data_IF_619992650217
#
_entry.id   IF_619992650217
#
_cell.length_a   1.000
_cell.length_b   1.000
_cell.length_c   1.000
_cell.angle_alpha   90.00
_cell.angle_beta   90.00
_cell.angle_gamma   90.00
#
_symmetry.space_group_name_H-M   'P 1'
#
loop_
_entity.id
_entity.type
_entity.pdbx_description
1 polymer ?
#
# COMPACT_ATOMS: atom_id res chain seq x y z
N UNK A 1 -31.04 0.09 -19.56
CA UNK A 1 -29.66 0.30 -18.88
C UNK A 1 -29.42 1.18 -18.18
N UNK A 2 -29.23 0.72 -16.85
CA UNK A 2 -28.70 1.29 -16.04
C UNK A 2 -27.28 1.04 -15.53
N UNK A 3 -26.27 2.50 -15.83
CA UNK A 3 -25.37 2.92 -15.92
C UNK A 3 -25.07 3.55 -14.28
N UNK A 4 -23.82 3.47 -13.70
CA UNK A 4 -23.16 4.61 -12.75
C UNK A 4 -23.34 4.01 -11.55
N UNK A 5 -23.17 3.01 -11.07
CA UNK A 5 -21.95 2.67 -9.60
C UNK A 5 -20.50 2.49 -9.49
N UNK A 6 -19.90 2.05 -10.79
CA UNK A 6 -18.33 1.93 -10.65
C UNK A 6 -17.31 2.64 -11.15
N UNK A 7 -17.57 3.85 -9.96
CA UNK A 7 -16.33 5.06 -9.91
C UNK A 7 -15.67 4.93 -9.13
N UNK A 8 -15.77 3.83 -7.82
CA UNK A 8 -14.51 4.11 -7.17
C UNK A 8 -14.16 2.81 -6.35
N UNK A 9 -15.45 1.63 -6.23
CA UNK A 9 -15.13 0.08 -6.03
C UNK A 9 -13.90 -0.44 -7.36
N UNK A 10 -14.54 0.13 -8.59
CA UNK A 10 -13.63 -0.65 -9.46
C UNK A 10 -11.76 -0.45 -9.63
N UNK A 11 -11.64 0.70 -9.11
CA UNK A 11 -10.09 1.38 -8.95
C UNK A 11 -9.32 0.73 -8.07
N UNK A 12 -10.07 0.43 -6.61
CA UNK A 12 -9.46 -0.58 -6.17
C UNK A 12 -9.75 -1.74 -6.27
N UNK A 13 -10.15 -2.45 -6.76
CA UNK A 13 -10.61 -3.73 -7.69
C UNK A 13 -9.51 -3.78 -8.66
N UNK A 14 -9.21 -3.02 -9.39
CA UNK A 14 -8.05 -3.04 -10.53
C UNK A 14 -6.33 -3.19 -9.88
N UNK A 15 -6.29 -2.27 -8.51
CA UNK A 15 -5.00 -2.14 -7.95
C UNK A 15 -4.86 -3.67 -7.01
N UNK A 16 -5.83 -3.71 -6.64
CA UNK A 16 -5.61 -5.07 -5.83
C UNK A 16 -5.85 -6.55 -6.89
N UNK A 17 -6.19 -6.57 -8.05
CA UNK A 17 -5.97 -7.28 -9.20
C UNK A 17 -4.63 -6.92 -9.70
N UNK A 18 -4.48 -6.13 -9.79
CA UNK A 18 -2.65 -5.53 -10.26
C UNK A 18 -1.93 -6.25 -9.44
N UNK A 19 -1.60 -6.16 -7.81
CA UNK A 19 -0.94 -6.23 -6.70
C UNK A 19 -0.43 -8.06 -6.96
N UNK A 20 -2.22 -8.74 -6.78
CA UNK A 20 -2.27 -10.22 -7.23
C UNK A 20 -1.41 -10.87 -8.10
N UNK A 21 -1.34 -10.58 -9.20
CA UNK A 21 -1.05 -10.91 -10.70
C UNK A 21 0.56 -10.54 -10.42
N UNK A 22 1.30 -9.24 -9.82
CA UNK A 22 2.74 -8.64 -9.77
C UNK A 22 2.79 -9.67 -8.70
N UNK A 23 2.68 -10.19 -7.46
CA UNK A 23 3.27 -10.60 -6.42
C UNK A 23 3.00 -12.38 -6.94
N UNK A 24 2.55 -12.98 -7.58
CA UNK A 24 1.91 -14.75 -8.04
C UNK A 24 3.63 -14.40 -8.62
N UNK A 25 3.53 -13.40 -9.91
CA UNK A 25 4.86 -13.32 -10.71
C UNK A 25 6.13 -13.12 -10.24
N UNK A 26 6.06 -11.93 -9.02
CA UNK A 26 7.37 -12.05 -8.54
C UNK A 26 7.87 -13.00 -7.24
N UNK A 27 7.25 -13.61 -6.74
CA UNK A 27 7.01 -14.40 -5.53
C UNK A 27 7.42 -15.62 -5.52
N UNK A 28 6.80 -16.19 -6.73
CA UNK A 28 6.93 -17.73 -7.30
C UNK A 28 6.64 -18.44 -5.98
N UNK A 29 5.35 -18.61 -6.11
CA UNK A 29 4.07 -19.10 -4.79
C UNK A 29 3.79 -20.28 -5.42
N UNK A 30 4.32 -21.34 -4.42
CA UNK A 30 3.38 -22.86 -5.02
C UNK A 30 2.33 -22.65 -4.52
N UNK A 31 1.17 -23.68 -4.94
CA UNK A 31 -0.08 -23.35 -4.73
C UNK A 31 -0.52 -23.28 -3.26
N UNK A 32 0.00 -24.40 -3.16
CA UNK A 32 0.41 -24.52 -1.05
C UNK A 32 0.73 -23.39 -0.35
N UNK A 33 1.53 -22.81 -0.94
CA UNK A 33 2.40 -21.71 -0.32
C UNK A 33 1.31 -20.45 -0.65
N UNK A 34 0.58 -20.02 -1.59
CA UNK A 34 -0.56 -19.55 -1.96
C UNK A 34 -1.55 -19.27 -1.22
N UNK A 35 -1.92 -20.09 -0.93
CA UNK A 35 -3.34 -20.59 -0.14
C UNK A 35 -2.94 -20.08 1.19
N UNK A 36 -2.14 -20.06 1.39
CA UNK A 36 -1.67 -19.62 3.13
C UNK A 36 -1.17 -18.15 2.81
N UNK A 37 -0.27 -17.33 2.14
CA UNK A 37 0.18 -16.71 2.12
C UNK A 37 -1.26 -15.13 1.99
N UNK A 38 -2.02 -15.69 1.30
CA UNK A 38 -2.73 -14.65 0.86
C UNK A 38 -3.78 -14.00 1.38
N UNK A 39 -4.20 -14.78 2.82
CA UNK A 39 -5.17 -14.44 4.23
C UNK A 39 -4.15 -13.47 4.69
N UNK A 40 -2.58 -14.08 5.02
CA UNK A 40 -1.88 -13.05 5.73
C UNK A 40 -1.62 -11.60 4.98
N UNK A 41 -1.08 -11.87 3.52
CA UNK A 41 -1.40 -10.41 3.51
C UNK A 41 -2.40 -9.82 3.23
N UNK A 42 -3.31 -10.19 2.71
CA UNK A 42 -4.88 -9.15 3.19
C UNK A 42 -4.97 -8.54 4.41
N UNK A 43 -4.49 -9.28 5.28
CA UNK A 43 -4.86 -8.65 6.44
C UNK A 43 -4.30 -7.74 7.13
N UNK A 44 -2.56 -8.16 7.26
CA UNK A 44 -1.49 -6.71 7.11
C UNK A 44 -2.24 -5.71 5.91
N UNK A 45 -2.65 -5.95 4.87
CA UNK A 45 -2.81 -4.86 4.19
C UNK A 45 -4.17 -4.20 4.80
N UNK A 46 -5.18 -4.62 5.28
CA UNK A 46 -6.09 -4.33 5.83
C UNK A 46 -6.13 -3.24 6.87
N UNK A 47 -5.30 -3.75 7.90
CA UNK A 47 -4.50 -3.10 8.94
C UNK A 47 -3.55 -1.87 8.49
N UNK A 48 -2.56 -2.47 7.84
CA UNK A 48 -2.07 -0.47 7.18
C UNK A 48 -2.88 0.45 6.68
N UNK A 49 -3.91 -0.27 5.80
CA UNK A 49 -4.44 0.66 5.36
C UNK A 49 -5.28 1.36 6.53
N UNK A 50 -6.37 0.77 7.32
CA UNK A 50 -7.12 1.36 8.73
C UNK A 50 -5.69 2.43 9.23
N UNK A 51 -4.55 2.29 9.39
CA UNK A 51 -3.84 2.92 10.36
C UNK A 51 -3.68 4.52 9.08
N UNK A 52 -3.32 4.14 7.91
CA UNK A 52 -3.23 5.16 7.08
C UNK A 52 -4.48 6.31 6.81
N UNK A 53 -5.81 5.50 6.72
CA UNK A 53 -6.77 5.94 6.77
C UNK A 53 -6.85 7.52 8.13
N UNK A 54 -6.61 6.55 9.00
CA UNK A 54 -6.62 7.44 10.33
C UNK A 54 -5.68 8.84 10.39
N UNK A 55 -4.51 8.35 9.87
CA UNK A 55 -3.48 9.74 9.55
C UNK A 55 -3.88 10.35 8.33
N UNK A 56 -4.31 9.89 7.47
CA UNK A 56 -4.92 11.04 6.72
C UNK A 56 -5.84 11.41 7.11
N UNK A 57 -6.81 11.17 8.15
CA UNK A 57 -7.77 12.14 8.05
C UNK A 57 -7.04 13.00 9.46
N UNK A 58 -6.51 13.02 10.17
CA UNK A 58 -5.74 13.98 10.96
C UNK A 58 -5.01 14.95 10.29
N UNK A 59 -4.56 15.10 9.00
CA UNK A 59 -3.86 15.75 8.31
C UNK A 59 -4.20 16.67 7.38
N UNK A 60 -5.40 16.39 7.67
CA UNK A 60 -6.59 17.25 6.31
C UNK A 60 -6.63 18.81 7.51
N UNK A 61 -5.71 19.31 7.18
CA UNK A 61 -5.74 21.09 7.61
C UNK A 61 -4.75 21.60 7.01
N UNK A 62 -4.43 23.21 7.40
CA UNK A 62 -3.85 23.78 6.89
C UNK A 62 -2.90 24.30 8.17
N UNK A 63 -1.63 23.67 8.08
CA UNK A 63 -0.36 23.71 8.90
C UNK A 63 -0.23 24.89 9.73
N UNK A 64 -0.95 25.56 8.43
CA UNK A 64 -0.82 27.83 9.12
C UNK A 64 -1.64 27.97 9.70
N UNK A 65 -2.73 27.43 9.78
CA UNK A 65 -3.99 27.63 10.52
C UNK A 65 -4.23 26.85 12.22
N UNK A 66 -3.53 26.37 12.54
CA UNK A 66 -3.07 25.41 13.85
C UNK A 66 -2.61 26.27 14.83
N UNK A 67 -2.88 26.50 16.35
CA UNK A 67 -2.17 26.30 17.41
C UNK A 67 -0.75 25.78 17.68
N UNK A 68 -0.01 26.11 17.85
CA UNK A 68 1.68 24.87 17.95
C UNK A 68 1.41 24.27 19.16
N UNK A 69 0.22 24.12 20.18
CA UNK A 69 0.00 22.76 20.59
C UNK A 69 -0.68 22.03 19.89
N UNK A 70 -1.89 22.37 19.00
CA UNK A 70 -2.23 21.54 18.06
C UNK A 70 -1.13 21.23 17.39
N UNK A 71 -0.03 21.95 16.66
CA UNK A 71 1.16 21.05 15.63
C UNK A 71 1.39 20.49 16.48
N UNK A 72 2.32 20.60 17.36
CA UNK A 72 3.39 19.53 18.36
C UNK A 72 2.66 18.43 18.48
N UNK A 73 0.85 18.23 18.92
CA UNK A 73 0.28 16.65 18.90
C UNK A 73 0.08 16.03 17.35
N UNK A 74 0.35 16.96 16.75
CA UNK A 74 -0.02 16.45 14.96
C UNK A 74 1.38 15.85 14.87
N UNK A 75 2.65 16.53 15.17
CA UNK A 75 3.88 15.85 14.78
C UNK A 75 4.04 14.40 15.80
N UNK A 76 3.84 14.71 16.63
CA UNK A 76 3.79 13.23 18.03
C UNK A 76 2.69 12.31 17.45
N UNK A 77 1.22 12.78 17.15
CA UNK A 77 0.35 11.17 16.36
C UNK A 77 1.34 10.99 15.19
N UNK A 78 2.02 11.86 14.42
CA UNK A 78 2.87 10.70 13.30
C UNK A 78 4.13 10.28 13.41
N UNK A 79 4.13 10.33 14.70
CA UNK A 79 6.02 9.75 15.27
C UNK A 79 4.95 8.40 15.49
N UNK A 80 4.22 8.63 16.48
CA UNK A 80 3.07 7.37 16.88
C UNK A 80 2.95 5.95 15.89
N UNK A 81 2.31 7.14 14.79
CA UNK A 81 1.80 6.20 13.34
C UNK A 81 2.75 5.38 12.78
N UNK A 82 4.13 6.34 12.93
CA UNK A 82 4.91 5.12 11.93
C UNK A 82 5.89 3.92 13.26
N UNK A 83 5.43 4.31 14.10
CA UNK A 83 5.87 3.13 15.72
C UNK A 83 4.52 1.91 15.14
N UNK A 84 3.34 2.26 15.56
CA UNK A 84 2.15 1.41 14.86
C UNK A 84 2.35 0.95 13.34
N UNK A 85 2.99 1.86 12.27
CA UNK A 85 3.25 0.79 11.23
C UNK A 85 4.15 0.05 11.22
N UNK A 86 5.15 -0.06 11.73
CA UNK A 86 6.14 -0.74 11.79
C UNK A 86 6.01 -2.16 12.71
N UNK A 87 5.50 -1.51 13.81
CA UNK A 87 4.98 -3.03 14.90
C UNK A 87 4.23 -4.03 14.01
N UNK A 88 3.01 -3.31 13.08
CA UNK A 88 2.17 -4.44 12.34
C UNK A 88 3.46 -5.08 11.13
N UNK A 89 3.74 -4.14 10.64
CA UNK A 89 5.08 -4.92 9.58
C UNK A 89 6.26 -6.21 10.49
N UNK A 90 6.39 -5.94 11.88
CA UNK A 90 6.97 -6.81 12.74
C UNK A 90 6.71 -7.81 13.00
N UNK A 91 5.14 -7.93 13.56
CA UNK A 91 4.44 -9.38 13.84
C UNK A 91 4.27 -9.97 12.40
N UNK A 92 3.81 -9.30 11.21
CA UNK A 92 3.41 -10.07 9.93
C UNK A 92 4.61 -10.50 9.01
N UNK A 93 6.01 -10.24 9.45
CA UNK A 93 7.53 -10.23 9.45
C UNK A 93 7.53 -11.98 9.96
N UNK A 94 7.22 -11.91 11.40
CA UNK A 94 7.39 -13.63 11.61
C UNK A 94 6.36 -14.17 11.03
N UNK A 95 4.91 -13.81 11.29
CA UNK A 95 3.98 -14.53 10.18
C UNK A 95 4.25 -15.28 8.71
N UNK A 96 4.80 -14.49 8.26
CA UNK A 96 5.66 -14.68 6.83
C UNK A 96 6.55 -15.66 7.42
N UNK A 97 7.58 -15.38 7.88
CA UNK A 97 8.15 -16.53 8.14
C UNK A 97 7.85 -18.24 8.89
N UNK A 98 7.21 -17.85 9.09
CA UNK A 98 6.65 -19.22 9.59
C UNK A 98 5.62 -19.93 8.10
N UNK A 99 5.47 -19.24 7.07
CA UNK A 99 4.36 -19.98 6.09
C UNK A 99 5.37 -19.83 4.83
N UNK A 100 6.85 -18.72 4.96
CA UNK A 100 7.14 -19.17 3.24
C UNK A 100 8.90 -19.46 4.03
N UNK A 101 9.43 -19.79 2.93
CA UNK A 101 10.88 -19.84 2.64
C UNK A 101 11.50 -18.37 2.71
N UNK A 102 12.71 -18.03 3.61
CA UNK A 102 13.13 -17.31 3.99
C UNK A 102 13.84 -16.30 2.62
N UNK A 103 14.03 -16.90 1.49
CA UNK A 103 14.17 -16.33 0.04
C UNK A 103 13.40 -15.57 -0.31
N UNK A 104 11.38 -16.38 -0.23
CA UNK A 104 10.47 -15.34 -0.49
C UNK A 104 9.99 -14.79 0.44
N UNK A 105 10.46 -14.55 1.81
CA UNK A 105 10.44 -13.04 2.50
C UNK A 105 10.74 -12.31 1.74
N UNK A 106 12.08 -12.45 1.56
CA UNK A 106 13.00 -11.11 0.78
C UNK A 106 12.45 -10.76 -0.41
N UNK A 107 12.32 -11.94 -1.08
CA UNK A 107 11.42 -11.58 -2.49
C UNK A 107 9.90 -10.69 -2.29
N UNK A 108 9.70 -11.03 -1.10
CA UNK A 108 8.03 -10.30 -1.17
C UNK A 108 8.63 -8.86 -0.82
N UNK A 109 9.60 -8.48 0.11
CA UNK A 109 10.05 -6.87 0.52
C UNK A 109 10.42 -6.69 -0.86
N UNK A 110 10.95 -6.95 -1.96
CA UNK A 110 11.85 -6.38 -2.66
C UNK A 110 9.93 -6.08 -3.88
N UNK A 111 9.53 -7.16 -3.92
CA UNK A 111 8.30 -7.01 -4.48
C UNK A 111 7.64 -5.68 -4.07
N UNK A 112 7.04 -5.59 -2.92
CA UNK A 112 6.39 -4.72 -2.24
C UNK A 112 7.14 -3.16 -2.73
N UNK A 113 7.96 -3.42 -2.88
CA UNK A 113 9.08 -1.56 -2.95
C UNK A 113 8.73 -1.13 -4.48
N UNK A 114 8.69 -2.31 -5.35
CA UNK A 114 8.83 -2.60 -6.78
C UNK A 114 7.45 -1.76 -7.25
N UNK A 115 6.54 -2.31 -6.45
CA UNK A 115 4.88 -2.00 -6.50
C UNK A 115 4.72 -1.03 -6.46
N UNK A 116 5.44 -0.46 -5.18
CA UNK A 116 5.02 1.28 -4.91
C UNK A 116 5.92 1.84 -5.81
N UNK A 117 6.80 1.75 -5.73
CA UNK A 117 7.32 2.76 -7.01
C UNK A 117 6.54 3.11 -8.31
N UNK A 118 6.06 1.85 -8.57
CA UNK A 118 5.22 1.60 -10.45
C UNK A 118 4.06 2.50 -9.15
N UNK A 119 3.22 2.03 -8.59
CA UNK A 119 2.17 2.89 -8.28
C UNK A 119 2.40 4.21 -8.46
N UNK A 120 3.31 4.80 -7.62
CA UNK A 120 3.84 6.11 -7.73
C UNK A 120 3.96 7.22 -9.02
N UNK A 121 5.05 6.13 -9.92
CA UNK A 121 5.23 6.56 -11.33
C UNK A 121 4.16 6.66 -11.68
N UNK A 122 2.84 6.07 -11.96
CA UNK A 122 1.71 5.99 -12.45
C UNK A 122 0.62 7.24 -12.09
N UNK A 123 0.95 7.48 -10.99
CA UNK A 123 0.30 8.57 -10.44
C UNK A 123 0.99 10.40 -11.53
N UNK A 124 1.87 10.21 -11.23
CA UNK A 124 2.71 11.74 -12.21
C UNK A 124 3.28 11.59 -13.60
N UNK A 125 2.73 10.41 -14.37
CA UNK A 125 2.34 10.67 -15.80
C UNK A 125 1.17 11.27 -16.18
N UNK A 126 0.72 12.95 -16.40
CA UNK A 126 -0.08 13.44 -17.10
C UNK A 126 -0.69 12.56 -18.11
N UNK A 127 -2.22 11.86 -18.04
CA UNK A 127 -2.66 11.64 -19.55
C UNK A 127 -2.71 12.54 -20.57
N UNK A 128 -1.15 12.42 -21.69
CA UNK A 128 -1.28 13.75 -22.70
C UNK A 128 -0.14 13.67 -23.30
N UNK A 129 1.26 13.31 -22.36
CA UNK A 129 2.44 13.03 -23.20
C UNK A 129 3.22 12.10 -24.16
N UNK A 130 2.09 12.24 -24.79
CA UNK A 130 2.57 11.77 -26.42
C UNK A 130 3.83 12.74 -27.13
N UNK A 131 4.55 12.20 -27.29
CA UNK A 131 5.64 13.12 -27.99
C UNK A 131 4.74 13.72 -29.12
N UNK A 132 5.15 15.66 -29.38
CA UNK A 132 4.47 15.88 -30.24
C UNK A 132 6.33 16.00 -31.63
N UNK A 133 5.96 15.16 -32.36
CA UNK A 133 7.19 15.26 -33.54
C UNK A 133 7.96 16.80 -33.60
N UNK A 134 9.04 16.87 -33.32
CA UNK A 134 10.07 17.89 -33.17
C UNK A 134 9.71 18.39 -34.86
N UNK A 135 8.80 19.50 -35.36
CA UNK A 135 9.17 20.24 -36.76
C UNK A 135 10.13 21.00 -36.53
#
# INVERSE_FOLDING_TARGET
>A
MQLLAQGQGGKKEQIEAKRIAFYTEKLDLSRSEAEVFWPVYREMNKQLLELRKEMKAKRKGNVSEISDNELEKLLDDMIDFKQKELDVKKRYHEEFKDILPIRKVAKLYHAEEQFKKRMESSKSKPPGAQQRPRR
#
